data_IF_324141695475
#
_entry.id   IF_324141695475
#
_cell.length_a   1.000
_cell.length_b   1.000
_cell.length_c   1.000
_cell.angle_alpha   90.00
_cell.angle_beta   90.00
_cell.angle_gamma   90.00
#
_symmetry.space_group_name_H-M   'P 1'
#
loop_
_entity.id
_entity.type
_entity.pdbx_description
1 polymer ?
#
# COMPACT_ATOMS: atom_id res chain seq x y z
N UNK A 1 -24.07 2.02 9.52
CA UNK A 1 -22.84 1.47 9.84
C UNK A 1 -22.70 0.17 9.06
N UNK A 2 -21.82 -0.08 8.20
CA UNK A 2 -21.67 -1.31 7.51
C UNK A 2 -20.07 -1.43 7.99
N UNK A 3 -19.70 -2.63 8.37
CA UNK A 3 -18.85 -3.20 8.76
C UNK A 3 -18.24 -3.59 7.53
N UNK A 4 -17.15 -3.37 7.13
CA UNK A 4 -16.37 -4.35 6.09
C UNK A 4 -15.49 -5.59 6.76
N UNK A 5 -16.39 -6.95 6.80
CA UNK A 5 -15.33 -7.86 7.83
C UNK A 5 -14.20 -8.04 6.52
N UNK A 6 -13.22 -7.88 7.33
CA UNK A 6 -11.70 -8.40 7.41
C UNK A 6 -11.77 -9.43 6.23
N UNK A 7 -10.79 -9.36 5.41
CA UNK A 7 -10.40 -10.36 3.99
C UNK A 7 -8.98 -11.29 3.97
N UNK A 8 -8.68 -12.30 4.77
CA UNK A 8 -7.12 -12.80 4.20
C UNK A 8 -7.68 -14.01 3.60
N UNK A 9 -7.07 -14.03 2.25
CA UNK A 9 -6.86 -14.58 1.38
C UNK A 9 -5.75 -15.52 1.07
N UNK A 10 -5.42 -16.89 2.14
CA UNK A 10 -4.26 -17.61 2.32
C UNK A 10 -4.91 -19.06 1.87
N UNK A 11 -4.58 -19.40 0.86
CA UNK A 11 -3.81 -20.77 1.09
C UNK A 11 -3.73 -21.77 0.13
N UNK A 12 -2.52 -22.31 0.04
CA UNK A 12 -1.92 -23.57 -0.45
C UNK A 12 -2.85 -24.56 -1.27
N UNK A 13 -2.22 -24.83 -2.61
CA UNK A 13 -2.94 -26.05 -3.45
C UNK A 13 -1.61 -27.06 -3.70
N UNK A 14 -2.32 -28.68 -3.46
CA UNK A 14 -1.05 -29.41 -3.80
C UNK A 14 -1.62 -30.00 -4.91
N UNK A 15 -0.64 -30.36 -5.86
CA UNK A 15 -0.42 -30.88 -7.10
C UNK A 15 -1.34 -32.48 -7.42
N UNK A 16 -2.28 -32.40 -7.25
CA UNK A 16 -2.42 -33.65 -7.59
C UNK A 16 -3.32 -34.37 -9.64
N UNK A 17 -1.72 -35.10 -9.50
CA UNK A 17 -1.80 -35.99 -10.73
C UNK A 17 -3.04 -36.64 -10.84
N UNK A 18 -4.03 -36.53 -11.60
CA UNK A 18 -5.27 -37.17 -12.52
C UNK A 18 -5.01 -37.11 -13.65
N UNK A 19 -5.22 -38.64 -14.46
CA UNK A 19 -5.10 -38.98 -15.52
C UNK A 19 -4.97 -38.48 -16.69
N UNK A 20 -4.30 -38.01 -17.60
CA UNK A 20 -4.25 -37.08 -18.95
C UNK A 20 -5.24 -38.14 -19.83
N UNK A 21 -6.36 -38.18 -20.49
CA UNK A 21 -6.64 -39.25 -21.25
C UNK A 21 -6.48 -39.02 -23.16
N UNK A 22 -5.61 -39.68 -23.56
CA UNK A 22 -5.26 -39.53 -24.94
C UNK A 22 -5.47 -41.30 -25.36
N UNK A 23 -6.63 -40.37 -26.12
CA UNK A 23 -7.02 -42.25 -27.47
C UNK A 23 -6.08 -41.74 -28.49
N UNK A 24 -5.48 -40.16 -28.96
CA UNK A 24 -5.09 -39.67 -30.26
C UNK A 24 -4.57 -38.43 -30.32
N UNK A 25 -3.03 -38.39 -30.07
CA UNK A 25 -2.67 -36.85 -29.68
C UNK A 25 -2.57 -36.21 -30.87
N UNK A 26 -3.22 -36.24 -31.93
CA UNK A 26 -3.51 -35.01 -33.05
C UNK A 26 -4.57 -34.25 -32.79
N UNK A 27 -5.68 -34.70 -32.20
CA UNK A 27 -6.53 -34.22 -31.84
C UNK A 27 -6.62 -33.12 -30.45
N UNK A 28 -5.66 -33.26 -29.86
CA UNK A 28 -5.68 -32.85 -28.35
C UNK A 28 -5.83 -30.34 -28.70
N UNK A 29 -6.97 -30.67 -28.40
CA UNK A 29 -7.58 -29.27 -27.96
C UNK A 29 -6.96 -28.07 -27.03
N UNK A 30 -5.78 -28.39 -26.90
CA UNK A 30 -5.53 -28.02 -24.82
C UNK A 30 -5.36 -26.54 -25.20
N UNK A 31 -4.87 -26.01 -26.50
CA UNK A 31 -4.06 -24.54 -26.38
C UNK A 31 -5.39 -23.88 -27.51
N UNK A 32 -6.43 -24.39 -27.50
CA UNK A 32 -7.74 -23.74 -28.08
C UNK A 32 -8.04 -23.08 -26.94
N UNK A 33 -8.28 -23.42 -26.27
CA UNK A 33 -9.17 -22.24 -25.33
C UNK A 33 -7.65 -22.14 -24.08
N UNK A 34 -7.63 -21.12 -23.16
CA UNK A 34 -6.73 -20.58 -21.92
C UNK A 34 -7.66 -19.71 -21.13
N UNK A 35 -7.70 -20.59 -19.98
CA UNK A 35 -8.28 -19.85 -18.59
C UNK A 35 -6.98 -19.35 -18.31
N UNK A 36 -7.64 -17.71 -18.13
CA UNK A 36 -6.70 -16.66 -17.88
C UNK A 36 -6.86 -16.53 -16.09
N UNK A 37 -8.07 -16.33 -15.40
CA UNK A 37 -8.16 -16.70 -14.00
C UNK A 37 -10.08 -16.79 -13.87
N UNK A 38 -10.40 -16.65 -13.02
CA UNK A 38 -11.14 -16.33 -12.49
C UNK A 38 -11.63 -15.14 -11.49
N UNK A 39 -13.03 -14.34 -11.29
CA UNK A 39 -13.03 -13.16 -10.56
C UNK A 39 -14.69 -13.32 -10.19
N UNK A 40 -14.25 -12.85 -8.39
CA UNK A 40 -15.38 -12.55 -8.02
C UNK A 40 -16.27 -11.00 -7.88
N UNK A 41 -17.16 -10.88 -8.19
CA UNK A 41 -18.00 -9.11 -7.98
C UNK A 41 -18.74 -9.60 -6.73
N UNK A 42 -18.25 -8.45 -5.88
CA UNK A 42 -19.22 -8.91 -4.77
C UNK A 42 -19.87 -7.70 -4.70
N UNK A 43 -21.07 -7.64 -4.41
CA UNK A 43 -22.23 -7.09 -4.32
C UNK A 43 -22.13 -6.08 -3.46
N UNK A 44 -21.47 -6.06 -2.28
CA UNK A 44 -20.95 -4.72 -1.16
C UNK A 44 -21.67 -4.45 -0.36
N UNK A 45 -23.25 -4.98 -0.27
CA UNK A 45 -24.15 -5.01 0.51
C UNK A 45 -24.41 -6.31 1.34
N UNK A 46 -24.43 -6.15 2.64
CA UNK A 46 -25.20 -7.44 3.37
C UNK A 46 -26.37 -6.87 3.80
N UNK A 47 -27.25 -7.87 2.82
CA UNK A 47 -29.28 -7.84 2.92
C UNK A 47 -29.11 -9.63 3.76
N UNK A 48 -30.15 -8.86 4.44
CA UNK A 48 -30.36 -9.89 5.45
C UNK A 48 -29.61 -11.18 6.06
N UNK A 49 -28.31 -10.59 6.36
CA UNK A 49 -27.55 -11.40 7.16
C UNK A 49 -26.43 -12.32 5.94
N UNK A 50 -26.40 -12.20 4.99
CA UNK A 50 -25.66 -12.69 3.92
C UNK A 50 -24.93 -11.61 2.56
N UNK A 51 -23.98 -11.93 2.34
CA UNK A 51 -22.89 -10.89 1.36
C UNK A 51 -23.30 -12.07 -0.10
N UNK A 52 -23.68 -11.58 -1.19
CA UNK A 52 -23.45 -12.17 -2.34
C UNK A 52 -22.44 -11.63 -3.03
N UNK A 53 -21.69 -12.27 -4.15
CA UNK A 53 -21.17 -12.28 -5.07
C UNK A 53 -21.16 -13.13 -6.33
N UNK A 54 -20.75 -12.60 -7.66
CA UNK A 54 -21.02 -13.27 -8.57
C UNK A 54 -19.24 -13.79 -9.72
N UNK A 55 -19.63 -14.77 -9.47
CA UNK A 55 -18.45 -15.87 -9.66
C UNK A 55 -18.17 -15.51 -11.07
N UNK A 56 -17.34 -15.28 -12.00
CA UNK A 56 -17.04 -15.26 -13.74
C UNK A 56 -15.49 -16.22 -13.63
N UNK A 57 -15.43 -16.62 -15.03
CA UNK A 57 -14.56 -17.16 -15.43
C UNK A 57 -14.06 -16.13 -16.84
N UNK A 58 -12.73 -15.89 -16.80
CA UNK A 58 -11.68 -15.05 -17.70
C UNK A 58 -11.34 -16.36 -18.90
N UNK A 59 -11.64 -16.40 -20.02
CA UNK A 59 -11.47 -17.14 -21.04
C UNK A 59 -10.83 -16.76 -22.33
N UNK A 60 -9.91 -17.05 -23.03
CA UNK A 60 -9.50 -16.70 -24.46
C UNK A 60 -9.85 -18.17 -25.35
N UNK A 61 -10.12 -17.84 -26.43
CA UNK A 61 -10.50 -18.96 -27.21
C UNK A 61 -9.38 -18.43 -28.57
N UNK A 62 -8.37 -19.29 -28.42
CA UNK A 62 -7.43 -19.60 -29.83
C UNK A 62 -7.92 -19.73 -30.60
N UNK A 63 -8.55 -20.87 -30.87
CA UNK A 63 -8.93 -21.44 -32.21
C UNK A 63 -10.68 -21.01 -32.68
N UNK A 64 -10.78 -21.27 -33.96
CA UNK A 64 -12.37 -20.85 -34.57
C UNK A 64 -13.18 -21.91 -34.89
N UNK A 65 -13.24 -22.69 -33.09
CA UNK A 65 -14.31 -23.83 -33.30
C UNK A 65 -15.38 -23.63 -32.23
N UNK A 66 -16.39 -23.81 -32.07
CA UNK A 66 -17.09 -24.28 -31.37
C UNK A 66 -16.71 -24.93 -29.53
N UNK A 67 -16.57 -24.58 -28.82
CA UNK A 67 -16.27 -25.16 -26.93
C UNK A 67 -17.45 -24.61 -26.64
N UNK A 68 -17.77 -25.92 -25.88
CA UNK A 68 -18.90 -26.40 -24.43
C UNK A 68 -17.81 -26.05 -23.35
N UNK A 69 -17.94 -25.06 -22.75
CA UNK A 69 -17.07 -24.96 -21.61
C UNK A 69 -18.05 -25.37 -20.10
N UNK A 70 -17.13 -25.83 -19.06
CA UNK A 70 -17.90 -25.95 -17.93
C UNK A 70 -16.66 -25.92 -16.76
N UNK A 71 -17.12 -25.97 -15.73
CA UNK A 71 -16.12 -25.43 -14.25
C UNK A 71 -16.92 -26.30 -13.40
N UNK A 72 -16.23 -26.57 -12.43
CA UNK A 72 -16.04 -27.48 -11.45
C UNK A 72 -15.72 -26.92 -10.20
N UNK A 73 -16.23 -26.77 -8.90
CA UNK A 73 -15.47 -25.54 -7.49
C UNK A 73 -15.71 -26.31 -6.37
N UNK A 74 -15.10 -25.95 -5.63
CA UNK A 74 -15.52 -25.84 -4.37
C UNK A 74 -15.61 -24.29 -3.88
N UNK A 75 -16.76 -24.08 -2.78
CA UNK A 75 -16.84 -22.91 -1.88
C UNK A 75 -17.05 -23.28 -0.30
N UNK A 76 -15.87 -22.49 0.60
CA UNK A 76 -16.14 -22.67 1.91
C UNK A 76 -16.47 -21.64 2.56
N UNK A 77 -16.80 -21.91 3.65
CA UNK A 77 -16.97 -20.42 4.98
C UNK A 77 -15.76 -20.80 6.01
N UNK A 78 -14.84 -20.05 6.75
CA UNK A 78 -14.53 -20.46 8.06
C UNK A 78 -15.22 -21.41 8.92
N UNK A 79 -16.43 -21.62 8.75
CA UNK A 79 -17.57 -23.01 9.72
C UNK A 79 -17.82 -23.58 8.52
N UNK A 80 -17.88 -23.71 7.54
CA UNK A 80 -18.62 -24.70 6.46
C UNK A 80 -18.21 -24.90 5.10
N UNK A 81 -18.39 -25.74 4.74
CA UNK A 81 -18.53 -25.91 2.81
C UNK A 81 -19.82 -25.44 2.78
N UNK A 82 -19.92 -24.45 1.58
CA UNK A 82 -21.06 -24.22 0.98
C UNK A 82 -21.39 -24.95 -0.33
N UNK A 83 -20.56 -25.59 -0.96
CA UNK A 83 -20.19 -25.81 -2.42
C UNK A 83 -19.31 -26.92 -2.32
N UNK A 84 -20.11 -27.82 -2.87
CA UNK A 84 -18.62 -29.29 -2.98
C UNK A 84 -18.87 -29.94 -3.92
N UNK A 85 -18.07 -30.16 -5.13
CA UNK A 85 -17.44 -30.54 -6.49
C UNK A 85 -18.37 -29.84 -7.17
N UNK A 86 -19.42 -28.77 -7.27
CA UNK A 86 -20.58 -28.12 -7.71
C UNK A 86 -20.18 -27.67 -9.50
N UNK A 87 -21.03 -28.54 -10.19
CA UNK A 87 -20.71 -28.30 -11.82
C UNK A 87 -21.81 -27.67 -12.28
N UNK A 88 -21.09 -26.50 -12.65
CA UNK A 88 -21.70 -25.40 -13.86
C UNK A 88 -21.56 -25.60 -15.33
N UNK A 89 -22.05 -26.06 -16.01
CA UNK A 89 -22.29 -25.62 -17.49
C UNK A 89 -22.33 -24.32 -17.93
N UNK A 90 -21.06 -23.44 -18.32
CA UNK A 90 -21.61 -22.55 -19.05
C UNK A 90 -22.06 -22.26 -20.41
N UNK A 91 -21.89 -23.50 -21.55
CA UNK A 91 -22.28 -23.32 -22.61
C UNK A 91 -21.30 -23.67 -23.61
N UNK A 92 -21.99 -22.83 -24.94
CA UNK A 92 -20.89 -22.88 -26.15
C UNK A 92 -20.66 -21.67 -26.15
N UNK A 93 -19.28 -21.49 -26.70
CA UNK A 93 -18.78 -20.16 -26.99
C UNK A 93 -17.93 -20.56 -28.89
N UNK A 94 -17.89 -19.75 -29.22
CA UNK A 94 -17.30 -19.43 -30.49
C UNK A 94 -16.14 -18.16 -30.44
N UNK A 95 -15.32 -18.72 -31.13
CA UNK A 95 -13.98 -17.44 -30.81
C UNK A 95 -14.80 -16.26 -32.02
N UNK A 96 -14.76 -15.16 -31.07
CA UNK A 96 -14.85 -13.68 -31.79
C UNK A 96 -13.36 -13.01 -31.88
N UNK A 97 -13.18 -12.09 -32.95
CA UNK A 97 -11.90 -11.66 -33.69
C UNK A 97 -11.23 -10.70 -33.04
N UNK A 98 -11.72 -10.74 -31.47
CA UNK A 98 -11.21 -9.68 -30.11
C UNK A 98 -11.06 -9.64 -28.88
N UNK A 99 -11.46 -10.40 -28.59
CA UNK A 99 -12.39 -10.38 -26.99
C UNK A 99 -11.80 -11.64 -25.98
N UNK A 100 -11.58 -11.26 -24.93
CA UNK A 100 -11.73 -12.23 -23.73
C UNK A 100 -12.80 -12.25 -23.23
N UNK A 101 -13.19 -13.44 -22.98
CA UNK A 101 -14.84 -13.81 -22.61
C UNK A 101 -14.93 -13.47 -20.80
N UNK A 102 -15.55 -12.97 -20.69
CA UNK A 102 -16.01 -13.12 -18.86
C UNK A 102 -17.39 -13.76 -18.86
N UNK A 103 -17.15 -15.25 -18.22
CA UNK A 103 -18.37 -15.85 -18.33
C UNK A 103 -19.01 -16.00 -17.08
N UNK A 104 -20.45 -15.76 -17.11
CA UNK A 104 -21.21 -16.02 -15.18
C UNK A 104 -20.67 -17.14 -15.02
N UNK A 105 -20.29 -17.90 -14.22
CA UNK A 105 -20.36 -19.05 -13.31
C UNK A 105 -21.37 -19.50 -12.25
N UNK A 106 -21.19 -18.66 -11.06
CA UNK A 106 -22.03 -18.91 -9.96
C UNK A 106 -22.28 -17.37 -9.57
N UNK A 107 -23.76 -17.59 -8.78
CA UNK A 107 -23.89 -16.62 -7.27
C UNK A 107 -23.86 -17.53 -6.39
N UNK A 108 -22.53 -17.00 -5.62
CA UNK A 108 -22.18 -17.34 -4.63
C UNK A 108 -22.78 -16.91 -3.38
N UNK A 109 -23.80 -17.13 -2.12
CA UNK A 109 -23.77 -15.86 -1.19
C UNK A 109 -23.02 -16.94 0.42
N UNK A 110 -22.89 -16.23 1.20
CA UNK A 110 -22.61 -16.47 2.36
C UNK A 110 -22.60 -15.40 3.75
N UNK A 111 -22.71 -15.85 5.03
CA UNK A 111 -22.79 -14.98 6.00
C UNK A 111 -22.08 -13.56 6.35
N UNK A 112 -22.68 -12.44 6.46
CA UNK A 112 -22.02 -11.60 6.55
C UNK A 112 -20.92 -11.87 7.75
N UNK A 113 -19.70 -11.13 7.87
CA UNK A 113 -18.34 -11.35 8.64
C UNK A 113 -17.73 -12.73 8.64
N UNK A 114 -18.06 -13.35 7.92
CA UNK A 114 -17.41 -14.67 7.34
C UNK A 114 -16.65 -14.68 6.13
N UNK A 115 -15.10 -15.47 6.13
CA UNK A 115 -14.66 -15.57 5.00
C UNK A 115 -15.58 -16.13 3.84
N UNK A 116 -15.23 -16.54 2.53
CA UNK A 116 -15.34 -17.20 1.57
C UNK A 116 -13.94 -17.63 0.63
N UNK A 117 -13.96 -18.87 0.85
CA UNK A 117 -12.98 -19.35 0.24
C UNK A 117 -13.51 -19.95 -1.02
N UNK A 118 -13.06 -20.34 -2.33
CA UNK A 118 -12.79 -21.07 -3.56
C UNK A 118 -11.88 -21.45 -4.19
N UNK A 119 -12.43 -22.89 -4.51
CA UNK A 119 -10.82 -23.40 -4.18
C UNK A 119 -11.22 -25.17 -5.37
N UNK A 120 -9.88 -25.29 -5.72
CA UNK A 120 -10.17 -27.31 -6.83
C UNK A 120 -11.01 -26.42 -7.99
N UNK A 121 -11.28 -25.24 -8.33
CA UNK A 121 -11.72 -24.77 -9.29
C UNK A 121 -10.54 -25.87 -10.75
N UNK A 122 -11.75 -26.94 -11.15
CA UNK A 122 -11.64 -27.42 -12.17
C UNK A 122 -12.58 -26.76 -13.59
N UNK A 123 -11.82 -27.02 -15.04
CA UNK A 123 -11.89 -26.07 -16.13
C UNK A 123 -11.87 -27.48 -17.18
N UNK A 124 -13.28 -27.79 -18.10
CA UNK A 124 -13.04 -28.45 -18.81
C UNK A 124 -13.69 -28.21 -19.92
N UNK A 125 -13.30 -28.37 -21.53
CA UNK A 125 -14.13 -27.82 -22.06
C UNK A 125 -13.89 -29.06 -23.04
N UNK A 126 -14.96 -28.71 -24.46
CA UNK A 126 -15.20 -29.84 -25.30
C UNK A 126 -15.45 -29.17 -27.15
N UNK A 127 -14.51 -29.51 -27.55
CA UNK A 127 -15.22 -28.89 -29.31
C UNK A 127 -16.00 -30.14 -29.68
N UNK A 128 -16.80 -28.60 -30.27
CA UNK A 128 -18.55 -29.61 -30.43
C UNK A 128 -19.12 -30.12 -29.41
N UNK A 129 -19.20 -30.06 -28.50
CA UNK A 129 -19.47 -31.50 -27.49
C UNK A 129 -20.59 -30.42 -26.74
N UNK A 130 -21.25 -31.13 -25.60
CA UNK A 130 -22.62 -30.83 -24.89
C UNK A 130 -22.44 -31.00 -23.45
N UNK A 131 -21.30 -30.84 -23.03
CA UNK A 131 -20.61 -30.97 -22.15
C UNK A 131 -21.35 -31.30 -20.75
N UNK A 132 -20.48 -32.88 -20.39
CA UNK A 132 -20.60 -33.65 -19.69
C UNK A 132 -19.48 -33.86 -19.15
N UNK A 133 -19.70 -33.27 -17.44
CA UNK A 133 -19.17 -34.05 -16.04
C UNK A 133 -18.73 -35.12 -15.56
N UNK A 134 -17.44 -35.60 -15.92
CA UNK A 134 -17.17 -37.46 -15.38
C UNK A 134 -16.72 -36.85 -14.07
N UNK A 135 -17.37 -38.01 -13.31
CA UNK A 135 -16.89 -38.40 -11.53
C UNK A 135 -15.50 -38.88 -11.43
N UNK A 136 -14.55 -38.69 -10.37
CA UNK A 136 -13.61 -39.14 -10.54
C UNK A 136 -13.41 -40.26 -10.65
N UNK A 137 -13.27 -41.19 -11.29
CA UNK A 137 -12.48 -42.43 -11.49
C UNK A 137 -13.03 -42.85 -12.88
N UNK A 138 -14.25 -42.55 -13.69
CA UNK A 138 -14.20 -42.80 -15.21
C UNK A 138 -12.94 -42.93 -16.48
N UNK A 139 -12.91 -44.45 -16.70
CA UNK A 139 -11.50 -44.74 -17.30
C UNK A 139 -12.22 -43.68 -19.01
N UNK A 140 -10.69 -43.39 -19.64
CA UNK A 140 -11.04 -42.86 -20.83
C UNK A 140 -11.52 -43.89 -22.25
N UNK A 141 -11.78 -45.00 -21.52
CA UNK A 141 -12.73 -46.34 -22.74
C UNK A 141 -14.13 -45.90 -22.86
N UNK A 142 -14.72 -44.94 -21.92
CA UNK A 142 -16.28 -45.32 -21.73
C UNK A 142 -16.68 -43.96 -22.75
N UNK A 143 -17.36 -44.38 -23.75
CA UNK A 143 -17.60 -43.74 -24.89
C UNK A 143 -18.20 -42.08 -24.97
N UNK A 144 -17.60 -41.43 -25.97
CA UNK A 144 -17.97 -40.01 -26.18
C UNK A 144 -16.86 -38.96 -25.42
N UNK A 145 -16.10 -39.04 -24.70
CA UNK A 145 -14.84 -38.10 -24.20
C UNK A 145 -14.95 -36.51 -24.64
N UNK A 146 -15.54 -35.70 -24.21
CA UNK A 146 -15.15 -34.38 -25.00
C UNK A 146 -14.18 -33.39 -24.76
N UNK A 147 -13.28 -33.99 -23.60
CA UNK A 147 -12.66 -32.96 -23.06
C UNK A 147 -10.88 -33.89 -23.22
N UNK A 148 -10.67 -33.24 -24.18
CA UNK A 148 -9.21 -33.43 -24.27
C UNK A 148 -8.91 -31.88 -23.83
N UNK A 149 -8.40 -31.88 -22.66
CA UNK A 149 -6.82 -31.18 -22.86
C UNK A 149 -6.66 -31.00 -20.54
N UNK A 150 -5.37 -30.85 -20.66
CA UNK A 150 -4.48 -30.23 -19.47
C UNK A 150 -5.23 -29.57 -18.67
N UNK A 151 -5.19 -29.93 -16.93
CA UNK A 151 -5.20 -29.14 -15.97
C UNK A 151 -4.60 -27.74 -16.13
N UNK A 152 -4.87 -27.13 -15.71
CA UNK A 152 -4.38 -25.46 -15.14
C UNK A 152 -4.45 -26.08 -13.97
N UNK A 153 -2.94 -25.09 -13.39
CA UNK A 153 -2.49 -25.17 -12.30
C UNK A 153 -3.49 -24.04 -11.28
N UNK A 154 -3.60 -24.43 -9.98
CA UNK A 154 -4.43 -23.86 -8.97
C UNK A 154 -4.70 -22.65 -9.83
N UNK A 155 -5.67 -21.89 -9.93
CA UNK A 155 -6.05 -21.15 -10.48
C UNK A 155 -6.47 -20.29 -9.01
N UNK A 156 -5.80 -18.66 -8.75
CA UNK A 156 -6.39 -18.06 -7.79
C UNK A 156 -7.77 -16.80 -8.53
N UNK A 157 -8.57 -17.17 -7.43
CA UNK A 157 -9.53 -16.43 -7.52
C UNK A 157 -9.59 -14.67 -7.22
N UNK A 158 -9.44 -14.32 -8.16
CA UNK A 158 -8.81 -12.55 -8.09
C UNK A 158 -9.87 -11.59 -7.63
N UNK A 159 -10.05 -11.14 -6.16
CA UNK A 159 -10.50 -10.46 -5.59
C UNK A 159 -10.16 -8.82 -5.88
N UNK A 160 -11.09 -8.14 -6.63
CA UNK A 160 -10.62 -6.47 -7.10
C UNK A 160 -9.76 -5.89 -5.21
N UNK A 161 -9.08 -5.31 -5.39
CA UNK A 161 -8.70 -5.29 -4.18
C UNK A 161 -7.33 -3.32 -4.26
N UNK A 162 -7.28 -3.16 -2.72
CA UNK A 162 -6.34 -2.38 -3.10
C UNK A 162 -5.35 -2.56 -1.44
N UNK A 163 -3.97 -2.70 -2.00
CA UNK A 163 -3.32 -3.07 -0.91
C UNK A 163 -2.38 -2.05 -1.05
N UNK A 164 -2.72 -1.33 0.35
CA UNK A 164 -1.46 -0.38 0.95
C UNK A 164 -0.23 -0.94 2.06
N UNK A 165 0.70 -0.47 0.88
CA UNK A 165 2.27 -0.62 1.70
C UNK A 165 2.62 0.41 1.95
N UNK A 166 2.78 0.49 3.60
CA UNK A 166 3.09 1.89 4.13
C UNK A 166 4.90 1.23 4.52
N UNK A 167 5.59 2.27 4.24
CA UNK A 167 7.10 1.72 4.27
C UNK A 167 7.37 3.25 5.15
N UNK A 168 8.06 3.00 6.15
CA UNK A 168 8.63 3.84 7.33
C UNK A 168 10.39 4.12 7.28
N UNK A 169 10.99 5.48 6.91
CA UNK A 169 12.38 6.14 6.51
C UNK A 169 12.34 6.48 7.40
N UNK A 170 13.97 6.29 8.38
CA UNK A 170 14.84 7.23 9.34
C UNK A 170 16.16 6.76 8.89
N UNK A 171 16.33 8.13 7.77
CA UNK A 171 17.19 7.66 7.05
C UNK A 171 18.72 8.12 8.07
N UNK A 172 18.90 8.58 8.49
CA UNK A 172 19.88 9.33 9.36
C UNK A 172 20.09 8.53 10.60
N UNK A 173 21.34 8.72 10.98
CA UNK A 173 21.87 8.52 12.23
C UNK A 173 20.64 9.08 13.37
N UNK A 174 20.55 9.01 14.71
CA UNK A 174 19.83 9.65 15.72
C UNK A 174 18.45 9.57 15.89
N UNK A 175 17.99 9.10 14.33
CA UNK A 175 16.62 8.71 14.00
C UNK A 175 16.05 8.00 14.83
N UNK A 176 15.72 7.57 16.13
CA UNK A 176 14.07 6.98 16.23
C UNK A 176 13.25 7.15 15.86
N UNK A 177 12.09 5.79 15.11
CA UNK A 177 11.12 5.46 15.12
C UNK A 177 9.93 5.79 16.74
N UNK A 178 9.42 6.49 16.94
CA UNK A 178 8.60 6.64 18.35
C UNK A 178 7.22 5.89 17.87
N UNK A 179 6.27 5.81 19.05
CA UNK A 179 5.02 5.23 19.11
C UNK A 179 4.20 5.87 18.09
N UNK A 180 4.71 6.56 16.72
CA UNK A 180 3.87 7.16 15.83
C UNK A 180 3.09 5.90 15.06
N UNK A 181 1.71 6.67 15.19
CA UNK A 181 0.77 5.64 14.29
C UNK A 181 0.39 6.15 12.73
N UNK A 182 0.33 5.53 11.61
CA UNK A 182 -0.17 6.19 10.34
C UNK A 182 -1.34 5.88 9.95
N UNK A 183 -2.48 6.84 10.03
CA UNK A 183 -3.71 6.13 9.89
C UNK A 183 -4.07 6.36 8.24
N UNK A 184 -4.75 5.41 7.95
CA UNK A 184 -5.18 5.16 6.23
C UNK A 184 -6.29 5.69 6.20
N UNK A 185 -7.14 6.01 6.02
CA UNK A 185 -8.60 6.07 5.34
C UNK A 185 -8.72 5.75 3.73
N UNK A 186 -9.68 5.01 3.49
CA UNK A 186 -10.21 4.59 1.89
C UNK A 186 -11.62 5.19 2.01
N UNK A 187 -12.08 5.94 1.00
CA UNK A 187 -13.15 5.99 0.64
C UNK A 187 -13.55 5.70 -0.56
N UNK A 188 -15.55 5.66 -1.22
CA UNK A 188 -15.70 5.07 -2.57
C UNK A 188 -16.93 5.15 -2.73
N UNK A 189 -17.45 4.67 -3.55
CA UNK A 189 -18.92 5.08 -4.30
C UNK A 189 -20.32 4.82 -2.66
N UNK A 190 -20.99 5.16 -3.07
CA UNK A 190 -22.23 4.78 -2.15
C UNK A 190 -21.80 5.13 -0.39
N UNK A 191 -21.08 5.66 -0.18
CA UNK A 191 -20.46 6.27 0.73
C UNK A 191 -20.05 5.24 1.85
N UNK A 192 -19.09 4.11 1.19
CA UNK A 192 -17.74 3.43 1.23
C UNK A 192 -16.86 4.34 1.97
N UNK A 193 -16.56 3.48 3.44
CA UNK A 193 -15.70 4.30 3.93
C UNK A 193 -15.00 3.54 5.11
N UNK A 194 -13.54 3.25 5.08
CA UNK A 194 -12.78 2.14 5.89
C UNK A 194 -11.54 3.25 6.12
N UNK A 195 -10.81 1.81 7.17
CA UNK A 195 -9.61 2.67 7.82
C UNK A 195 -8.43 1.58 7.80
N UNK A 196 -7.31 1.74 7.97
CA UNK A 196 -6.14 0.81 8.87
C UNK A 196 -4.83 2.01 9.20
N UNK A 197 -4.56 1.67 10.21
CA UNK A 197 -3.76 1.48 10.94
C UNK A 197 -2.37 1.42 10.78
N UNK A 198 -1.25 1.91 10.23
CA UNK A 198 0.45 0.93 10.82
C UNK A 198 1.07 1.76 11.92
N UNK A 199 1.65 0.74 12.27
CA UNK A 199 2.42 1.28 13.41
C UNK A 199 4.17 2.44 12.50
N UNK A 200 5.12 2.65 13.48
CA UNK A 200 6.03 2.80 13.29
C UNK A 200 7.09 1.72 12.62
N UNK A 201 6.90 0.25 12.55
CA UNK A 201 7.34 -0.72 11.79
C UNK A 201 6.73 -0.73 10.29
N UNK A 202 6.11 0.01 10.06
CA UNK A 202 5.31 0.03 8.62
C UNK A 202 4.23 -1.21 8.79
N UNK A 203 3.84 -2.06 7.44
CA UNK A 203 3.78 -2.67 6.75
C UNK A 203 2.68 -3.09 5.47
N UNK A 204 1.41 -3.75 5.64
CA UNK A 204 0.93 -3.65 4.54
C UNK A 204 -0.86 -4.38 4.83
N UNK A 205 -1.56 -3.80 4.42
CA UNK A 205 -3.12 -4.10 4.42
C UNK A 205 -3.44 -3.92 3.51
N UNK A 206 -4.80 -4.67 3.12
CA UNK A 206 -5.30 -5.23 1.59
C UNK A 206 -6.93 -4.93 2.03
N UNK A 207 -7.25 -3.64 1.66
CA UNK A 207 -9.15 -3.40 1.25
C UNK A 207 -9.01 -4.02 0.08
N UNK A 208 -9.88 -5.47 0.45
CA UNK A 208 -10.71 -6.13 -0.31
C UNK A 208 -12.23 -7.10 0.52
N UNK A 209 -12.69 -7.24 -0.29
CA UNK A 209 -13.28 -7.06 -1.86
C UNK A 209 -13.97 -5.61 -1.69
N UNK A 210 -13.62 -4.72 -3.25
CA UNK A 210 -13.92 -4.21 -3.94
C UNK A 210 -14.77 -4.15 -5.14
N UNK A 211 -15.39 -3.12 -5.26
CA UNK A 211 -16.06 -3.25 -6.77
C UNK A 211 -15.87 -2.56 -7.91
N UNK A 212 -15.83 -3.89 -8.92
CA UNK A 212 -14.68 -3.30 -10.20
C UNK A 212 -15.51 -1.92 -10.96
N UNK A 213 -14.42 -1.42 -11.34
CA UNK A 213 -15.79 -0.27 -12.38
C UNK A 213 -16.13 1.03 -11.60
N UNK A 214 -15.23 0.66 -10.12
CA UNK A 214 -15.20 1.67 -9.26
C UNK A 214 -14.40 2.72 -8.73
N UNK A 215 -14.15 4.04 -8.52
CA UNK A 215 -13.34 4.80 -7.97
C UNK A 215 -13.26 4.91 -6.26
N UNK A 216 -11.81 4.64 -6.02
CA UNK A 216 -11.75 4.60 -4.64
C UNK A 216 -10.37 5.70 -4.43
N UNK A 217 -10.44 5.97 -3.36
CA UNK A 217 -9.61 6.60 -2.77
C UNK A 217 -8.80 6.85 -1.32
N UNK A 218 -7.59 6.21 -1.41
CA UNK A 218 -6.84 6.11 -0.34
C UNK A 218 -5.71 7.30 -0.11
N UNK A 219 -6.09 7.85 1.30
CA UNK A 219 -5.22 8.87 1.49
C UNK A 219 -4.59 8.75 3.21
N UNK A 220 -3.78 9.32 3.24
CA UNK A 220 -2.74 9.37 4.96
C UNK A 220 -3.24 10.33 5.68
N UNK A 221 -3.36 10.32 6.63
CA UNK A 221 -2.95 11.27 7.47
C UNK A 221 -1.47 11.17 8.21
N UNK A 222 -1.24 12.27 7.42
CA UNK A 222 0.73 12.80 7.83
C UNK A 222 0.60 12.92 9.69
N UNK A 223 1.28 12.20 10.43
CA UNK A 223 1.27 12.97 11.43
C UNK A 223 2.86 13.75 11.81
N UNK A 224 2.15 14.41 12.60
CA UNK A 224 3.04 15.71 13.36
C UNK A 224 4.79 15.45 12.80
N UNK A 225 5.94 15.85 12.89
CA UNK A 225 7.17 15.22 12.64
C UNK A 225 7.37 14.39 11.52
N UNK A 226 6.51 13.86 10.57
CA UNK A 226 6.89 12.94 9.50
C UNK A 226 6.43 14.10 7.99
N UNK A 227 6.82 13.42 6.67
CA UNK A 227 6.86 14.14 5.84
C UNK A 227 6.56 12.64 4.64
N UNK A 228 5.74 12.63 3.86
CA UNK A 228 4.97 11.95 3.24
C UNK A 228 6.19 12.39 1.78
N UNK A 229 7.22 11.66 1.86
CA UNK A 229 7.97 11.38 0.74
C UNK A 229 7.51 10.99 -0.80
N UNK A 230 7.16 10.09 -0.70
CA UNK A 230 6.41 9.59 -2.20
C UNK A 230 5.19 8.40 -2.47
N UNK A 231 4.66 8.40 -3.44
CA UNK A 231 3.45 7.54 -3.23
C UNK A 231 3.83 6.85 -4.85
N UNK A 232 3.11 5.58 -4.74
CA UNK A 232 3.95 4.87 -6.02
C UNK A 232 2.65 3.44 -6.16
N UNK A 233 2.40 3.56 -7.36
CA UNK A 233 1.51 2.16 -7.27
C UNK A 233 1.71 1.15 -8.78
N UNK A 234 1.40 0.13 -8.37
CA UNK A 234 1.41 -1.27 -9.18
C UNK A 234 0.17 -1.71 -9.33
N UNK A 235 0.19 -2.70 -10.15
CA UNK A 235 -1.11 -3.51 -10.73
C UNK A 235 -0.66 -4.51 -11.02
N UNK A 236 -1.78 -5.82 -10.68
CA UNK A 236 -1.16 -7.54 -11.36
C UNK A 236 -1.58 -7.35 -12.59
N UNK A 237 -2.11 -6.18 -13.11
CA UNK A 237 -2.64 -6.25 -14.70
C UNK A 237 -1.34 -5.69 -15.69
N UNK A 238 -1.40 -5.80 -16.86
CA UNK A 238 -0.60 -5.46 -17.64
C UNK A 238 -0.74 -4.11 -17.96
N UNK A 239 -1.58 -3.40 -18.26
CA UNK A 239 -2.08 -2.02 -18.20
C UNK A 239 -1.89 -1.35 -16.92
N UNK A 240 -0.89 0.14 -16.52
CA UNK A 240 -1.19 0.60 -15.58
C UNK A 240 -2.41 0.88 -15.14
N UNK A 241 -2.41 0.95 -13.61
CA UNK A 241 -4.01 1.20 -12.78
C UNK A 241 -4.22 2.54 -13.22
N UNK A 242 -5.49 3.28 -13.54
CA UNK A 242 -5.85 4.81 -13.43
C UNK A 242 -5.47 5.06 -12.46
N UNK A 243 -4.45 5.16 -11.64
CA UNK A 243 -3.96 5.97 -10.45
C UNK A 243 -3.17 6.78 -10.37
N UNK A 244 -4.26 8.22 -10.14
CA UNK A 244 -4.26 9.57 -10.36
C UNK A 244 -3.70 9.97 -8.61
N UNK A 245 -3.06 11.09 -8.63
CA UNK A 245 -2.37 11.59 -7.24
C UNK A 245 -3.83 12.89 -6.72
N UNK A 246 -3.80 12.09 -5.68
CA UNK A 246 -4.55 13.24 -4.54
C UNK A 246 -3.45 13.56 -3.53
N UNK A 247 -4.22 15.03 -2.37
CA UNK A 247 -3.03 15.65 -1.83
C UNK A 247 -1.89 15.23 -0.95
N UNK A 248 -2.56 13.93 -0.45
CA UNK A 248 -1.90 12.78 0.59
C UNK A 248 -2.29 11.36 0.20
N UNK A 249 -2.53 11.10 -0.99
CA UNK A 249 -3.24 9.92 -1.55
C UNK A 249 -3.21 9.48 -3.01
N UNK A 250 -3.99 8.73 -3.44
CA UNK A 250 -4.13 8.56 -4.53
C UNK A 250 -5.94 7.68 -4.81
N UNK A 251 -6.23 8.23 -5.90
CA UNK A 251 -7.72 7.76 -7.02
C UNK A 251 -7.55 6.78 -7.38
N UNK A 252 -7.97 5.48 -7.47
CA UNK A 252 -7.90 4.22 -8.17
C UNK A 252 -9.35 4.21 -8.77
N UNK A 253 -9.33 3.74 -9.57
CA UNK A 253 -10.51 2.87 -10.28
C UNK A 253 -9.96 2.05 -10.34
N UNK A 254 -10.69 0.59 -10.22
CA UNK A 254 -10.63 -0.97 -10.40
C UNK A 254 -11.29 -1.10 -11.44
N UNK A 255 -10.47 -1.94 -12.12
CA UNK A 255 -10.63 -2.85 -13.13
C UNK A 255 -11.57 -4.29 -12.71
N UNK A 256 -12.20 -4.91 -13.65
CA UNK A 256 -12.12 -6.23 -13.25
C UNK A 256 -10.82 -7.23 -13.13
N UNK A 257 -11.09 -7.83 -12.16
CA UNK A 257 -9.64 -8.69 -11.17
C UNK A 257 -8.46 -7.90 -10.91
N UNK A 258 -9.14 -6.33 -10.84
CA UNK A 258 -7.84 -5.96 -10.54
C UNK A 258 -7.45 -5.82 -9.33
N UNK A 259 -6.04 -5.97 -8.79
CA UNK A 259 -5.65 -5.25 -7.63
C UNK A 259 -4.41 -4.36 -7.55
N UNK A 260 -4.64 -3.29 -7.23
CA UNK A 260 -3.56 -1.95 -7.31
C UNK A 260 -2.89 -2.21 -5.59
N UNK A 261 -1.31 -2.35 -5.74
CA UNK A 261 -0.82 -1.89 -4.57
C UNK A 261 -0.43 -0.44 -4.64
N UNK A 262 -0.78 0.52 -3.61
CA UNK A 262 -0.33 1.48 -3.63
C UNK A 262 0.77 1.61 -2.05
N UNK A 263 2.36 1.75 -2.38
CA UNK A 263 2.91 1.92 -1.57
C UNK A 263 3.23 3.50 -1.14
N UNK A 264 2.93 3.79 0.10
CA UNK A 264 3.14 5.48 0.79
C UNK A 264 4.81 5.54 1.24
N UNK A 265 5.53 6.22 1.47
CA UNK A 265 6.98 6.31 1.87
C UNK A 265 7.08 7.37 2.49
N UNK A 266 6.99 7.02 4.09
CA UNK A 266 7.13 8.62 5.00
C UNK A 266 8.76 8.36 5.11
N UNK A 267 9.01 9.76 5.46
CA UNK A 267 10.34 10.02 6.60
C UNK A 267 10.36 10.83 7.52
N UNK A 268 10.98 10.64 8.52
CA UNK A 268 10.93 11.40 10.36
C UNK A 268 11.87 12.62 9.29
N UNK A 269 10.85 13.29 9.77
CA UNK A 269 11.43 15.00 9.64
C UNK A 269 12.54 15.21 10.92
N UNK A 270 13.43 16.40 10.35
CA UNK A 270 14.50 16.38 10.96
C UNK A 270 14.05 17.82 12.32
N UNK A 271 14.49 17.75 13.20
CA UNK A 271 14.27 18.84 14.13
C UNK A 271 15.58 19.39 15.02
N UNK A 272 15.87 20.41 14.75
CA UNK A 272 16.44 21.43 15.64
C UNK A 272 16.10 22.26 17.25
N UNK A 273 17.22 22.34 18.03
CA UNK A 273 16.86 22.69 19.00
C UNK A 273 18.66 23.70 19.49
N UNK A 274 18.10 25.29 19.60
CA UNK A 274 19.17 25.78 19.71
C UNK A 274 19.31 26.15 20.99
N UNK A 275 18.89 25.41 21.82
CA UNK A 275 18.65 25.56 23.35
C UNK A 275 18.45 26.59 23.72
N UNK A 276 18.23 27.18 25.23
CA UNK A 276 17.46 28.19 25.89
C UNK A 276 18.79 29.77 25.90
N UNK A 277 17.94 30.65 25.78
CA UNK A 277 17.92 31.75 25.82
C UNK A 277 19.37 32.35 26.50
N UNK A 278 20.31 33.25 25.96
CA UNK A 278 21.49 33.35 27.21
C UNK A 278 21.58 35.16 27.59
N UNK A 279 22.53 35.10 28.46
CA UNK A 279 22.85 36.41 28.92
C UNK A 279 24.45 36.28 29.05
N UNK A 280 25.10 37.52 28.65
CA UNK A 280 26.84 37.77 28.38
C UNK A 280 26.97 38.94 28.69
N UNK A 281 28.07 39.50 28.76
CA UNK A 281 28.49 40.82 29.22
C UNK A 281 29.36 41.38 27.78
N UNK A 282 28.84 42.73 27.51
CA UNK A 282 29.31 42.94 26.44
C UNK A 282 31.24 42.56 26.01
N UNK A 283 31.61 41.89 24.94
CA UNK A 283 32.90 41.49 25.01
C UNK A 283 33.03 40.25 25.46
N UNK A 284 32.30 39.44 25.58
CA UNK A 284 32.69 37.87 26.15
C UNK A 284 31.81 37.13 25.04
N UNK A 285 31.99 36.40 25.42
CA UNK A 285 31.59 34.57 24.70
C UNK A 285 31.13 34.12 25.26
N UNK A 286 29.58 33.63 24.23
CA UNK A 286 28.46 32.42 24.41
C UNK A 286 29.39 31.25 23.56
N UNK A 287 28.92 29.97 24.57
CA UNK A 287 29.18 28.59 24.19
C UNK A 287 27.96 28.28 23.63
N UNK A 288 27.41 27.86 22.66
CA UNK A 288 26.77 27.62 21.60
C UNK A 288 26.34 26.10 21.59
N UNK A 289 25.70 25.11 22.21
CA UNK A 289 25.28 23.44 22.28
C UNK A 289 24.19 23.51 21.44
N UNK A 290 23.96 23.26 20.19
CA UNK A 290 22.66 23.07 19.31
C UNK A 290 22.48 21.31 19.46
N UNK A 291 20.98 21.06 19.87
CA UNK A 291 21.25 19.69 19.66
C UNK A 291 20.15 19.60 18.35
N UNK A 292 19.99 18.76 17.76
CA UNK A 292 19.63 18.54 16.49
C UNK A 292 19.15 16.93 16.54
N UNK A 293 17.97 16.14 16.30
CA UNK A 293 17.53 14.97 15.35
C UNK A 293 17.76 14.55 13.51
N UNK A 294 17.08 13.75 12.99
CA UNK A 294 17.00 12.99 12.05
C UNK A 294 17.15 14.19 11.03
N UNK A 295 18.39 14.77 11.23
CA UNK A 295 19.22 15.64 10.22
C UNK A 295 20.15 15.13 9.31
N UNK A 296 20.34 15.39 8.29
CA UNK A 296 21.55 15.53 7.03
C UNK A 296 22.77 16.47 7.46
N UNK A 297 22.08 17.64 7.79
CA UNK A 297 23.34 18.86 8.26
C UNK A 297 22.30 19.90 9.08
N UNK A 298 23.36 20.11 9.91
CA UNK A 298 22.83 21.41 10.71
C UNK A 298 23.93 22.75 10.69
N UNK A 299 23.69 23.59 11.29
CA UNK A 299 24.91 25.17 10.98
C UNK A 299 23.98 25.89 11.80
N UNK A 300 24.97 27.45 12.11
CA UNK A 300 24.69 27.85 12.89
C UNK A 300 24.37 29.19 12.22
N UNK A 301 23.69 30.25 12.12
CA UNK A 301 23.45 31.56 11.82
C UNK A 301 23.09 32.59 12.86
N UNK A 302 23.29 33.73 12.23
CA UNK A 302 23.17 35.12 13.04
C UNK A 302 22.33 36.36 12.11
N UNK A 303 21.44 36.97 12.60
CA UNK A 303 20.73 37.77 11.89
C UNK A 303 21.99 38.85 11.64
N UNK A 304 21.46 39.43 10.68
CA UNK A 304 22.41 40.26 9.77
C UNK A 304 22.56 41.92 10.55
N UNK A 305 21.79 42.16 11.38
CA UNK A 305 22.50 43.30 11.82
C UNK A 305 22.71 42.69 13.04
N UNK A 306 23.49 41.57 13.87
CA UNK A 306 24.24 41.34 14.65
C UNK A 306 25.86 41.70 14.53
N UNK A 307 26.55 42.56 14.89
CA UNK A 307 27.60 43.09 15.31
C UNK A 307 28.80 41.91 15.39
N UNK A 308 28.34 41.33 16.50
CA UNK A 308 29.51 40.27 17.25
C UNK A 308 29.69 39.13 16.13
N UNK A 309 30.82 37.42 16.20
CA UNK A 309 31.53 36.97 15.47
C UNK A 309 31.06 35.75 16.02
N UNK A 310 30.41 34.69 14.61
CA UNK A 310 29.75 33.55 14.98
C UNK A 310 31.16 32.66 14.54
N UNK A 311 31.88 31.84 15.73
CA UNK A 311 32.94 30.44 15.23
C UNK A 311 32.88 29.19 15.53
N UNK A 312 32.70 28.50 14.97
CA UNK A 312 32.76 27.99 13.59
C UNK A 312 30.99 28.43 12.75
N UNK A 313 31.61 28.99 11.72
CA UNK A 313 30.55 29.22 10.84
C UNK A 313 30.42 28.37 9.37
N UNK A 314 29.12 27.50 9.20
CA UNK A 314 28.88 27.20 8.20
C UNK A 314 28.45 25.87 8.23
N UNK A 315 28.05 24.78 7.33
CA UNK A 315 27.08 23.87 7.95
C UNK A 315 27.91 22.31 8.56
N UNK A 316 27.29 21.41 9.46
CA UNK A 316 27.85 20.11 10.30
C UNK A 316 28.34 21.00 11.36
N UNK A 317 27.48 21.68 12.25
CA UNK A 317 28.29 22.41 13.34
C UNK A 317 27.30 22.32 14.37
N UNK A 318 27.19 21.03 15.31
CA UNK A 318 26.43 21.60 16.75
C UNK A 318 26.82 22.03 17.28
N UNK A 319 27.96 22.67 17.61
CA UNK A 319 28.86 23.22 18.58
C UNK A 319 29.48 24.54 18.16
N UNK A 320 28.93 26.22 18.58
CA UNK A 320 29.69 27.37 18.08
C UNK A 320 29.92 27.84 19.36
N UNK A 321 30.57 29.42 19.06
CA UNK A 321 30.86 30.57 19.99
C UNK A 321 30.22 31.63 19.15
N UNK A 322 29.68 32.48 20.11
CA UNK A 322 29.29 33.85 19.86
C UNK A 322 30.24 34.63 20.76
N UNK A 323 30.98 35.76 19.84
CA UNK A 323 31.55 36.52 20.97
C UNK A 323 31.23 37.90 20.37
N UNK A 324 29.89 38.43 21.93
CA UNK A 324 29.49 40.01 21.52
C UNK A 324 30.38 41.19 21.04
N UNK A 325 30.25 42.14 20.66
CA UNK A 325 31.29 43.32 20.40
C UNK A 325 31.32 44.02 21.84
N UNK A 326 32.21 44.80 22.13
CA UNK A 326 32.44 45.40 23.52
C UNK A 326 31.43 46.60 23.72
N UNK A 327 30.53 47.50 22.54
CA UNK A 327 29.89 48.21 22.84
C UNK A 327 29.00 48.23 21.72
N UNK A 328 27.66 48.72 21.71
CA UNK A 328 26.78 49.13 20.30
C UNK A 328 25.73 47.69 20.14
N UNK A 329 26.19 46.85 20.64
CA UNK A 329 24.77 45.63 20.27
C UNK A 329 24.19 45.62 22.08
N UNK A 330 22.93 45.29 21.79
CA UNK A 330 22.45 44.80 23.08
C UNK A 330 21.87 43.39 23.08
N UNK A 331 21.31 42.75 21.77
CA UNK A 331 21.19 41.30 21.90
C UNK A 331 21.01 41.47 19.94
N UNK A 332 21.80 39.53 20.14
CA UNK A 332 21.84 39.09 19.02
C UNK A 332 20.23 38.09 18.87
N UNK A 333 19.60 37.78 17.42
CA UNK A 333 19.27 36.73 17.62
C UNK A 333 19.93 35.43 16.45
N UNK A 334 20.23 34.31 17.10
CA UNK A 334 21.14 33.02 16.50
C UNK A 334 19.63 32.29 16.07
N UNK A 335 20.41 32.11 15.06
CA UNK A 335 19.12 30.92 14.35
C UNK A 335 20.27 29.37 14.24
N UNK A 336 19.93 28.42 14.89
CA UNK A 336 19.96 27.19 14.75
C UNK A 336 19.36 25.33 13.49
N UNK A 337 20.12 25.87 12.63
CA UNK A 337 19.04 25.28 11.24
C UNK A 337 19.78 23.88 11.06
N UNK A 338 18.52 22.71 11.68
CA UNK A 338 18.63 21.59 10.68
C UNK A 338 17.94 21.16 9.06
N UNK A 339 18.99 20.79 8.74
CA UNK A 339 18.13 19.97 7.07
C UNK A 339 18.12 18.36 7.43
N UNK A 340 16.86 17.65 6.38
CA UNK A 340 17.10 16.46 6.81
C UNK A 340 16.52 15.90 4.90
N UNK A 341 15.80 15.11 5.93
CA UNK A 341 14.43 14.44 4.82
C UNK A 341 13.61 15.02 4.41
N UNK A 342 12.71 15.89 5.31
CA UNK A 342 11.73 16.93 4.87
C UNK A 342 11.93 18.12 4.38
N UNK A 343 11.25 18.33 3.23
CA UNK A 343 11.41 19.68 2.59
C UNK A 343 11.73 21.06 3.37
N UNK A 344 10.87 21.01 4.38
CA UNK A 344 11.34 22.78 5.05
C UNK A 344 12.18 22.37 6.25
N UNK A 345 13.58 23.35 5.88
CA UNK A 345 14.15 22.90 7.24
C UNK A 345 13.82 23.19 8.41
N UNK A 346 14.24 22.42 9.48
CA UNK A 346 13.51 23.18 10.55
C UNK A 346 14.97 23.95 11.64
N UNK A 347 14.29 25.16 12.20
CA UNK A 347 14.62 26.05 12.44
C UNK A 347 14.60 26.31 14.28
N UNK A 348 15.14 26.31 14.80
CA UNK A 348 15.32 26.64 16.21
C UNK A 348 15.83 28.39 16.74
N UNK A 349 15.41 29.01 17.29
CA UNK A 349 16.19 30.43 17.70
C UNK A 349 16.50 30.39 18.95
N UNK A 350 17.87 31.10 19.02
CA UNK A 350 18.39 31.24 20.71
C UNK A 350 18.87 33.34 20.93
N UNK A 351 17.94 34.06 21.79
CA UNK A 351 18.48 35.16 21.81
C UNK A 351 19.70 35.35 22.96
N UNK A 352 20.61 36.33 22.23
CA UNK A 352 21.77 36.29 23.34
C UNK A 352 21.45 38.01 23.89
N UNK A 353 21.28 38.49 24.94
CA UNK A 353 21.25 39.56 25.66
C UNK A 353 22.39 39.95 25.75
N UNK A 354 22.60 41.30 25.39
CA UNK A 354 24.06 41.82 25.88
C UNK A 354 23.81 43.27 26.95
N UNK A 355 24.70 42.53 28.36
CA UNK A 355 24.49 43.86 29.64
C UNK A 355 26.12 43.93 29.39
N UNK A 356 25.82 45.36 29.61
CA UNK A 356 27.14 46.28 29.65
C UNK A 356 28.17 45.85 30.94
N UNK A 357 29.24 45.93 30.97
CA UNK A 357 30.57 45.35 31.49
C UNK A 357 30.32 46.42 33.20
N UNK A 358 30.37 45.84 34.08
CA UNK A 358 30.11 47.00 35.33
C UNK A 358 31.72 47.29 35.10
N UNK A 359 31.42 48.97 35.77
CA UNK A 359 32.47 49.55 36.01
C UNK A 359 33.56 49.72 36.96
N UNK A 360 34.75 48.93 37.12
CA UNK A 360 35.33 48.91 38.55
C UNK A 360 36.36 50.38 38.37
N UNK A 361 36.06 51.30 39.75
CA UNK A 361 36.54 52.19 40.08
C UNK A 361 37.60 51.36 41.02
N UNK A 362 38.98 51.70 40.88
CA UNK A 362 40.00 51.52 42.17
C UNK A 362 39.96 52.71 42.71
N UNK A 363 39.94 53.34 44.08
CA UNK A 363 40.22 54.41 44.39
C UNK A 363 41.25 54.26 45.87
N UNK A 364 42.44 54.88 45.39
CA UNK A 364 43.33 54.39 46.51
C UNK A 364 43.08 55.17 47.87
N UNK A 365 42.99 54.32 48.77
CA UNK A 365 42.62 54.63 50.30
C UNK A 365 44.18 55.51 50.97
N UNK A 366 44.00 56.62 50.89
CA UNK A 366 45.12 56.99 51.76
C UNK A 366 45.52 56.50 53.38
N UNK A 367 46.32 56.25 53.56
CA UNK A 367 46.45 55.91 54.95
C UNK A 367 46.30 56.21 56.33
#
# INVERSE_FOLDING_TARGET
MSALAALLVSMSASAGTYPVCYTDPSDCTSNDVDIQGFVLYVSGDCIDGYVSADLYAIVDFNAENAYCVYVVYDAYTDEEQIKDDEYVKLGNFLKNTNDLYEIFVDTLQWPCGSNLYVENIYTGWGKNSNCVYQSPGSYCSDFYLSSKCKRSDPMEVIIPGIRVEKVVVTPYNNCSCDETEFQFDITGPVGYNNGNTFDCEGGNYTFAPLVAGSTYTVTEIIPVGWGLTSISCATNLATPPTCSPTTNGRSITLGSGERVTVTFTDSKCQTADAGEDQIVCAGDSVILEGNASCYNTVGWSKDGSCQGVLVPSGTNILNATYTTPPTGEISCILFFTATGACPDNDIDTMTVNIVEQPDAEIRLVEP
#
